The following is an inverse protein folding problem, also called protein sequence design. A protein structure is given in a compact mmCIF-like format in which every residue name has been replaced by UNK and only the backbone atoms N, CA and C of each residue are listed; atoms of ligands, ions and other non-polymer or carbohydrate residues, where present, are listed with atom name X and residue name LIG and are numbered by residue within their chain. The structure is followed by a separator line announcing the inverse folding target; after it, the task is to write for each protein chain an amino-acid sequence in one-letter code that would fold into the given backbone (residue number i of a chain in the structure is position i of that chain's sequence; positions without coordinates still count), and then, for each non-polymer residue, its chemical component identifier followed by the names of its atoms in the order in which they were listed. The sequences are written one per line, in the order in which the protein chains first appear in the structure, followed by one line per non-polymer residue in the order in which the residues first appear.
data_IF_090107060232
#
_entry.id   IF_090107060232
#
_cell.length_a   1.000
_cell.length_b   1.000
_cell.length_c   1.000
_cell.angle_alpha   90.00
_cell.angle_beta   90.00
_cell.angle_gamma   90.00
#
_symmetry.space_group_name_H-M   'P 1'
#
loop_
_entity.id
_entity.type
_entity.pdbx_description
1 polymer ?
#
# COMPACT_ATOMS: atom_id res chain seq x y z
N UNK A 1 -13.31 -12.08 3.83
CA UNK A 1 -12.53 -12.76 5.05
C UNK A 1 -12.05 -13.85 5.39
N UNK A 2 -11.21 -14.63 5.79
CA UNK A 2 -10.86 -16.15 6.14
C UNK A 2 -11.41 -15.75 7.75
N UNK A 3 -11.16 -14.82 8.28
CA UNK A 3 -11.75 -14.86 9.77
C UNK A 3 -12.62 -13.96 10.15
N UNK A 4 -13.63 -14.06 10.83
CA UNK A 4 -14.50 -12.93 10.74
C UNK A 4 -14.11 -11.36 11.37
N UNK A 5 -14.55 -10.43 11.20
CA UNK A 5 -13.73 -9.47 11.81
C UNK A 5 -14.12 -9.11 12.94
N UNK A 6 -13.17 -8.31 13.77
CA UNK A 6 -13.35 -7.89 15.49
C UNK A 6 -14.54 -7.24 15.39
N UNK A 7 -15.36 -7.61 16.29
CA UNK A 7 -16.46 -6.68 16.43
C UNK A 7 -16.48 -5.36 16.86
N UNK A 8 -17.40 -4.49 16.81
CA UNK A 8 -17.55 -3.00 17.36
C UNK A 8 -18.71 -2.83 18.45
N UNK A 9 -18.30 -2.77 19.51
CA UNK A 9 -17.39 -2.27 20.21
C UNK A 9 -16.56 -3.29 20.18
N UNK A 10 -15.30 -3.05 20.53
CA UNK A 10 -13.91 -4.20 20.35
C UNK A 10 -13.33 -4.00 21.95
N UNK A 11 -13.17 -5.13 22.84
CA UNK A 11 -13.16 -5.49 24.32
C UNK A 11 -11.62 -5.18 24.06
N UNK A 12 -11.34 -4.63 24.55
CA UNK A 12 -9.30 -4.49 25.12
C UNK A 12 -9.42 -5.06 26.27
N UNK A 13 -8.01 -6.03 26.52
CA UNK A 13 -7.56 -7.21 27.38
C UNK A 13 -6.89 -6.30 28.43
N UNK A 14 -6.50 -5.32 28.55
CA UNK A 14 -5.82 -4.08 29.61
C UNK A 14 -5.59 -3.04 28.96
N UNK A 15 -5.38 -1.91 29.54
CA UNK A 15 -5.27 -0.68 29.54
C UNK A 15 -4.15 -0.11 28.02
N UNK A 16 -2.88 -0.90 27.90
CA UNK A 16 -2.44 -0.71 26.90
C UNK A 16 -3.14 -1.22 25.25
N UNK A 17 -3.47 -1.90 25.26
CA UNK A 17 -4.87 -2.11 24.64
C UNK A 17 -5.48 -1.37 23.94
N UNK A 18 -6.42 -0.69 24.99
CA UNK A 18 -7.08 -0.21 24.94
C UNK A 18 -6.54 1.15 24.72
N UNK A 19 -5.87 1.76 24.74
CA UNK A 19 -5.25 3.18 24.62
C UNK A 19 -4.54 2.77 22.56
N UNK A 20 -4.27 1.58 22.13
CA UNK A 20 -4.09 1.35 20.88
C UNK A 20 -5.37 1.79 19.74
N UNK A 21 -6.74 0.66 20.57
CA UNK A 21 -8.03 0.64 19.98
C UNK A 21 -8.19 2.16 19.70
N UNK A 22 -8.06 3.04 20.73
CA UNK A 22 -8.65 4.41 20.75
C UNK A 22 -7.51 5.16 19.64
N UNK A 23 -6.22 4.94 19.38
CA UNK A 23 -5.22 5.78 18.52
C UNK A 23 -5.68 5.44 17.13
N UNK A 24 -6.33 4.32 16.70
CA UNK A 24 -6.90 3.51 16.20
C UNK A 24 -8.12 4.04 15.09
N UNK A 25 -8.76 4.17 16.20
CA UNK A 25 -10.41 5.06 16.37
C UNK A 25 -10.04 5.91 16.22
N UNK A 26 -9.46 7.71 16.46
CA UNK A 26 -9.03 8.65 16.39
C UNK A 26 -8.69 8.99 14.71
N UNK A 27 -7.90 8.12 14.53
CA UNK A 27 -7.30 8.16 12.97
C UNK A 27 -8.21 8.27 12.09
N UNK A 28 -9.37 7.59 12.60
CA UNK A 28 -10.18 7.42 11.24
C UNK A 28 -11.13 8.13 11.57
N UNK A 29 -11.70 9.11 12.57
CA UNK A 29 -12.61 10.49 12.53
C UNK A 29 -12.34 11.32 11.58
N UNK A 30 -13.71 11.72 10.60
CA UNK A 30 -15.09 11.27 11.70
C UNK A 30 -15.62 9.76 11.19
N UNK A 31 -15.22 9.09 10.23
CA UNK A 31 -15.51 7.78 9.59
C UNK A 31 -15.23 6.91 10.74
N UNK A 32 -15.69 5.50 10.08
CA UNK A 32 -15.27 4.40 11.20
C UNK A 32 -14.14 3.34 10.80
N UNK A 33 -14.09 2.26 11.18
CA UNK A 33 -13.17 1.45 11.11
C UNK A 33 -13.41 0.95 10.40
N UNK A 34 -11.89 0.90 8.68
CA UNK A 34 -11.47 0.17 7.65
C UNK A 34 -11.80 -1.57 8.10
N UNK A 35 -12.19 -2.25 7.14
CA UNK A 35 -12.02 -3.78 7.26
C UNK A 35 -10.55 -4.57 7.68
N UNK A 36 -9.84 -2.98 7.21
CA UNK A 36 -7.95 -3.69 7.31
C UNK A 36 -7.66 -3.34 8.66
N UNK A 37 -8.01 -1.83 9.52
CA UNK A 37 -8.65 -1.83 10.75
C UNK A 37 -8.95 -2.75 11.68
N UNK A 38 -10.14 -3.25 11.25
CA UNK A 38 -10.98 -4.69 12.12
C UNK A 38 -10.20 -6.07 11.69
N UNK A 39 -9.55 -5.75 10.46
CA UNK A 39 -8.64 -7.48 10.22
C UNK A 39 -7.22 -6.92 11.30
N UNK A 40 -6.30 -6.33 11.52
CA UNK A 40 -5.08 -5.88 12.29
C UNK A 40 -5.84 -5.47 13.94
N UNK A 41 -6.97 -5.33 14.33
CA UNK A 41 -6.68 -5.43 15.49
C UNK A 41 -7.38 -6.97 16.46
N UNK A 42 -7.30 -8.13 15.77
CA UNK A 42 -7.25 -9.13 16.19
C UNK A 42 -5.90 -9.25 16.98
N UNK A 43 -4.86 -8.37 16.85
CA UNK A 43 -3.71 -8.02 17.90
C UNK A 43 -3.07 -6.87 17.72
N UNK A 44 -4.01 -6.06 18.63
CA UNK A 44 -3.34 -4.56 18.83
C UNK A 44 -1.96 -4.19 18.44
N UNK A 45 -1.04 -4.86 19.15
CA UNK A 45 0.69 -4.69 19.32
C UNK A 45 0.59 -4.57 17.70
N UNK A 46 0.24 -5.68 17.05
CA UNK A 46 0.66 -5.64 15.23
C UNK A 46 0.07 -4.08 15.14
N UNK A 47 -1.47 -4.21 15.48
CA UNK A 47 -2.12 -3.11 14.29
C UNK A 47 -1.06 -1.72 14.53
N UNK A 48 -0.64 -1.29 15.98
CA UNK A 48 0.30 -0.28 16.33
C UNK A 48 1.02 0.24 15.71
N UNK A 49 2.27 -1.03 15.31
CA UNK A 49 3.36 -1.08 14.42
C UNK A 49 2.88 -1.00 13.29
N UNK A 50 1.76 -1.80 12.55
CA UNK A 50 1.83 -1.26 11.28
C UNK A 50 1.16 0.39 10.89
N UNK A 51 0.61 0.61 11.70
CA UNK A 51 0.26 1.92 11.75
C UNK A 51 0.84 3.12 11.79
N UNK A 52 2.15 3.04 12.75
CA UNK A 52 3.22 3.76 12.69
C UNK A 52 3.78 3.64 11.23
N UNK A 53 4.59 2.30 10.87
CA UNK A 53 4.86 2.49 10.01
C UNK A 53 4.23 3.00 8.74
N UNK A 54 2.93 2.24 8.16
CA UNK A 54 2.68 3.07 7.08
C UNK A 54 1.85 4.41 7.07
N UNK A 55 1.82 4.78 8.44
CA UNK A 55 2.11 6.66 8.95
C UNK A 55 2.63 7.44 8.29
N UNK A 56 4.43 6.58 8.46
CA UNK A 56 5.55 7.34 8.43
C UNK A 56 5.41 7.40 6.65
N UNK A 57 5.16 6.38 5.85
CA UNK A 57 5.31 6.39 4.78
C UNK A 57 4.04 7.31 3.82
N UNK A 58 3.08 7.17 4.57
CA UNK A 58 1.97 7.97 3.30
C UNK A 58 1.98 9.75 3.75
N UNK A 59 2.55 9.62 5.40
CA UNK A 59 2.50 11.50 5.50
C UNK A 59 3.58 12.13 6.40
N UNK A 60 4.67 11.40 6.15
CA UNK A 60 6.22 12.09 6.22
C UNK A 60 7.29 11.59 5.20
N UNK A 61 7.17 11.09 4.35
CA UNK A 61 7.86 10.75 3.04
C UNK A 61 7.96 12.36 2.66
N UNK A 62 8.85 11.79 1.65
CA UNK A 62 9.33 12.99 0.69
C UNK A 62 8.95 13.23 -0.40
N UNK A 63 8.84 12.03 -0.90
CA UNK A 63 8.04 11.97 -1.84
C UNK A 63 6.37 12.33 -2.50
N UNK A 64 6.61 12.70 -3.85
CA UNK A 64 5.44 13.16 -4.09
C UNK A 64 4.14 12.45 -4.27
N UNK A 65 2.78 12.66 -4.62
CA UNK A 65 1.71 11.73 -3.68
C UNK A 65 1.74 10.70 -5.68
N UNK A 66 2.01 11.15 -6.81
CA UNK A 66 2.07 10.37 -7.88
C UNK A 66 2.97 9.67 -8.36
N UNK A 67 4.07 10.01 -7.16
CA UNK A 67 5.84 8.30 -7.06
C UNK A 67 4.75 7.92 -6.22
N UNK A 68 4.46 8.18 -4.94
CA UNK A 68 3.90 6.86 -4.34
C UNK A 68 2.87 6.16 -4.48
N UNK A 69 1.69 7.18 -4.87
CA UNK A 69 0.37 6.43 -4.85
C UNK A 69 0.97 5.50 -6.54
N UNK A 70 1.64 5.41 -7.55
CA UNK A 70 1.99 5.18 -8.55
C UNK A 70 2.47 3.38 -7.79
N UNK A 71 3.44 3.53 -7.33
CA UNK A 71 4.41 2.40 -6.86
C UNK A 71 3.37 1.58 -5.40
N UNK A 72 2.66 1.84 -5.22
CA UNK A 72 1.34 1.45 -4.55
C UNK A 72 0.51 0.63 -5.46
N UNK A 73 -0.49 1.43 -6.11
CA UNK A 73 -1.23 0.61 -7.00
C UNK A 73 -0.57 0.04 -8.22
N UNK A 74 0.78 -0.41 -8.58
CA UNK A 74 1.79 -1.28 -9.43
C UNK A 74 1.65 -2.00 -8.35
N UNK A 75 1.80 -2.36 -7.34
CA UNK A 75 2.28 -3.26 -6.12
C UNK A 75 0.89 -4.13 -6.26
N UNK A 76 -0.32 -3.17 -5.78
CA UNK A 76 -1.79 -3.91 -5.77
C UNK A 76 -2.12 -4.80 -7.40
N UNK A 77 -1.61 -4.37 -8.23
CA UNK A 77 -1.67 -4.93 -9.65
C UNK A 77 -1.32 -6.21 -9.49
N UNK A 78 0.03 -5.71 -9.18
CA UNK A 78 1.12 -7.09 -9.46
C UNK A 78 0.48 -7.89 -8.08
N UNK A 79 -0.13 -7.67 -7.48
CA UNK A 79 -0.54 -8.74 -6.10
C UNK A 79 -1.96 -9.03 -6.24
N UNK A 80 -2.79 -8.64 -6.88
CA UNK A 80 -3.92 -8.78 -7.19
C UNK A 80 -4.92 -8.52 -6.08
N UNK A 81 -4.35 -7.39 -5.39
CA UNK A 81 -4.86 -6.91 -4.11
C UNK A 81 -5.74 -5.84 -4.33
N UNK A 82 -7.38 -6.02 -4.33
CA UNK A 82 -8.10 -5.38 -4.54
C UNK A 82 -8.53 -4.69 -3.43
N UNK A 83 -8.80 -4.98 -2.27
CA UNK A 83 -8.70 -3.87 -0.96
C UNK A 83 -8.11 -2.42 -1.01
N UNK A 84 -6.69 -3.02 -1.21
CA UNK A 84 -5.58 -2.08 -1.77
C UNK A 84 -5.32 -0.95 -2.86
N UNK A 85 -5.84 -1.53 -4.46
CA UNK A 85 -6.12 -0.62 -5.32
C UNK A 85 -7.41 -0.12 -4.60
N UNK A 86 -8.49 -0.56 -4.19
CA UNK A 86 -10.22 0.42 -4.16
C UNK A 86 -9.81 1.59 -3.55
N UNK A 87 -8.63 1.52 -2.55
CA UNK A 87 -8.44 3.07 -1.50
C UNK A 87 -7.68 3.45 -2.05
N UNK A 88 -6.20 3.26 -3.11
CA UNK A 88 -5.23 3.78 -3.43
C UNK A 88 -5.32 4.38 -4.90
N UNK A 89 -6.31 3.51 -6.21
CA UNK A 89 -6.17 4.18 -7.07
C UNK A 89 -7.02 5.43 -7.54
N UNK A 90 -8.15 6.02 -6.77
CA UNK A 90 -8.18 7.19 -6.58
C UNK A 90 -7.16 8.43 -6.36
N UNK A 91 -6.61 8.43 -5.38
CA UNK A 91 -4.97 8.78 -4.77
C UNK A 91 -4.49 8.93 -5.89
N UNK A 92 -4.32 7.95 -6.85
CA UNK A 92 -3.02 8.17 -7.57
C UNK A 92 -3.64 8.68 -8.93
N UNK A 93 -4.86 8.91 -9.21
CA UNK A 93 -5.75 9.34 -10.17
C UNK A 93 -6.17 11.00 -9.98
N UNK A 94 -6.16 10.87 -9.15
CA UNK A 94 -5.88 12.78 -8.29
C UNK A 94 -4.91 12.98 -8.00
N UNK A 95 -3.82 12.70 -7.97
CA UNK A 95 -2.10 12.92 -8.27
C UNK A 95 -2.02 13.12 -9.73
N UNK A 96 -2.59 12.49 -10.22
CA UNK A 96 -2.46 12.67 -12.17
C UNK A 96 -1.57 11.62 -12.67
N UNK A 97 -1.43 10.56 -12.15
CA UNK A 97 -1.08 9.27 -12.54
C UNK A 97 -2.11 8.56 -13.64
N UNK A 98 -1.79 8.56 -14.72
CA UNK A 98 -2.24 7.70 -15.81
C UNK A 98 -2.66 6.24 -15.23
N UNK A 99 -3.56 5.90 -14.83
CA UNK A 99 -3.75 4.08 -13.93
C UNK A 99 -3.62 3.33 -15.20
N UNK A 100 -4.23 3.71 -16.99
CA UNK A 100 -3.96 2.90 -18.05
C UNK A 100 -3.06 2.54 -18.17
N UNK A 101 -2.13 3.13 -17.97
CA UNK A 101 -0.58 2.88 -18.19
C UNK A 101 0.07 1.49 -17.27
N UNK A 102 -0.84 0.93 -16.25
CA UNK A 102 -0.30 0.07 -15.24
C UNK A 102 -0.77 -1.23 -16.25
N UNK A 103 -1.92 -0.89 -17.40
CA UNK A 103 -2.14 -2.07 -17.75
C UNK A 103 -1.31 -1.81 -19.35
N UNK A 104 -0.82 -1.04 -19.63
CA UNK A 104 0.14 -1.33 -21.21
C UNK A 104 1.78 -0.60 -20.47
N UNK A 105 2.07 -1.60 -19.67
CA UNK A 105 3.43 -1.80 -19.47
C UNK A 105 4.34 -0.76 -18.92
N UNK A 106 3.45 0.18 -18.69
CA UNK A 106 3.92 1.72 -17.88
C UNK A 106 3.85 2.72 -19.55
N UNK A 107 3.35 2.41 -20.57
CA UNK A 107 2.87 3.29 -21.79
C UNK A 107 2.02 4.84 -21.27
N UNK A 108 2.73 5.57 -21.33
CA UNK A 108 1.78 7.01 -20.93
C UNK A 108 2.30 6.99 -19.44
N UNK A 109 3.19 6.92 -18.93
CA UNK A 109 3.99 7.55 -18.14
C UNK A 109 4.80 8.16 -17.98
N UNK A 110 5.10 9.34 -17.56
CA UNK A 110 6.67 10.25 -17.24
C UNK A 110 8.12 9.33 -17.56
N UNK A 111 8.76 9.68 -17.94
CA UNK A 111 10.39 9.37 -17.23
C UNK A 111 10.27 9.09 -15.63
N UNK A 112 10.35 10.07 -14.99
CA UNK A 112 10.74 9.70 -13.26
C UNK A 112 9.53 8.34 -12.97
N UNK A 113 8.50 8.73 -13.73
CA UNK A 113 7.06 7.49 -13.16
C UNK A 113 7.54 5.81 -13.62
N UNK A 114 8.00 5.79 -14.97
CA UNK A 114 8.72 4.80 -15.36
C UNK A 114 9.74 4.18 -14.74
N UNK A 115 10.47 5.02 -14.47
CA UNK A 115 11.23 4.23 -13.61
C UNK A 115 11.33 3.85 -12.25
N UNK A 116 9.96 4.33 -11.35
CA UNK A 116 9.58 3.54 -9.84
C UNK A 116 8.57 2.48 -10.69
N UNK A 117 7.91 2.20 -11.83
CA UNK A 117 6.95 1.86 -12.29
C UNK A 117 8.19 0.24 -12.37
N UNK A 118 9.66 0.28 -13.21
CA UNK A 118 10.69 -0.79 -13.44
C UNK A 118 11.05 -1.33 -12.06
N UNK A 119 11.41 -0.48 -11.58
CA UNK A 119 11.62 -1.18 -10.29
C UNK A 119 11.31 -1.39 -9.22
N UNK A 120 9.68 -1.33 -9.40
CA UNK A 120 8.68 -1.85 -8.69
C UNK A 120 8.71 -3.49 -9.19
N UNK A 121 8.49 -3.56 -10.79
CA UNK A 121 8.14 -4.50 -11.18
C UNK A 121 9.57 -5.27 -11.07
N UNK A 122 10.70 -5.34 -10.56
CA UNK A 122 11.83 -5.76 -10.16
C UNK A 122 12.14 -6.57 -8.71
N UNK A 123 11.78 -5.24 -8.27
CA UNK A 123 11.50 -5.91 -6.73
C UNK A 123 10.31 -7.00 -5.99
N UNK A 124 9.27 -6.63 -7.32
CA UNK A 124 8.40 -7.57 -6.93
C UNK A 124 8.67 -9.22 -7.76
N UNK A 125 9.09 -8.88 -8.90
CA UNK A 125 8.71 -10.51 -9.99
C UNK A 125 10.17 -11.14 -9.93
N UNK A 126 11.55 -10.39 -9.36
CA UNK A 126 12.61 -11.28 -9.38
C UNK A 126 13.29 -10.47 -8.12
N UNK A 127 12.55 -9.88 -7.00
CA UNK A 127 13.44 -9.71 -5.92
C UNK A 127 15.02 -9.12 -6.23
N UNK A 128 15.67 -9.48 -6.89
CA UNK A 128 16.55 -8.51 -7.15
C UNK A 128 16.63 -7.24 -8.22
N UNK A 129 16.77 -6.18 -8.05
CA UNK A 129 16.77 -5.34 -9.07
C UNK A 129 18.23 -5.34 -9.81
N UNK A 130 17.81 -5.13 -11.10
CA UNK A 130 18.80 -5.11 -12.35
C UNK A 130 19.39 -4.08 -12.10
N UNK A 131 20.73 -3.89 -11.96
CA UNK A 131 21.40 -2.38 -12.19
C UNK A 131 20.94 -1.13 -12.83
N UNK A 132 20.93 -1.58 -13.78
CA UNK A 132 20.44 -0.45 -15.00
C UNK A 132 19.51 0.15 -14.73
N UNK A 133 18.37 -0.54 -13.57
CA UNK A 133 16.89 0.13 -13.21
C UNK A 133 17.09 0.26 -12.07
N UNK A 134 18.37 0.41 -11.13
CA UNK A 134 18.40 0.96 -10.11
C UNK A 134 19.28 2.38 -10.35
N UNK A 135 20.66 2.13 -11.41
CA UNK A 135 21.02 3.29 -11.97
C UNK A 135 19.64 4.39 -12.53
N UNK A 136 18.63 4.01 -13.59
CA UNK A 136 17.60 4.93 -14.17
C UNK A 136 16.94 5.68 -13.00
N UNK A 137 16.86 4.99 -11.69
CA UNK A 137 15.82 5.64 -10.16
C UNK A 137 17.31 6.79 -9.90
N UNK A 138 18.11 6.13 -9.57
CA UNK A 138 19.05 7.33 -9.36
C UNK A 138 19.34 8.17 -9.88
N UNK A 139 18.87 8.23 -11.10
CA UNK A 139 19.38 9.88 -12.13
C UNK A 139 17.85 10.40 -12.05
N UNK A 140 17.09 10.35 -11.80
CA UNK A 140 15.82 10.56 -10.96
C UNK A 140 15.31 10.94 -9.67
N UNK A 141 16.07 10.41 -8.94
CA UNK A 141 15.69 10.22 -7.05
C UNK A 141 16.84 10.75 -6.06
N UNK A 142 16.39 11.49 -5.28
CA UNK A 142 18.04 11.74 -4.30
C UNK A 142 18.25 10.42 -3.62
N UNK A 143 18.87 10.00 -2.80
CA UNK A 143 19.14 8.87 -2.17
C UNK A 143 18.22 8.62 -1.22
N UNK A 144 17.38 9.77 -0.39
CA UNK A 144 16.35 9.49 0.37
C UNK A 144 15.50 9.14 -0.41
N UNK A 145 15.14 9.68 -1.34
CA UNK A 145 13.71 9.54 -2.04
C UNK A 145 13.91 8.31 -2.76
N UNK A 146 15.54 7.70 -3.00
CA UNK A 146 15.30 6.24 -3.72
C UNK A 146 14.98 5.10 -2.44
N UNK A 147 15.46 5.20 -1.01
CA UNK A 147 15.05 4.92 0.24
C UNK A 147 13.43 4.47 0.75
N UNK A 148 13.23 5.66 0.27
CA UNK A 148 11.25 5.58 0.73
C UNK A 148 10.43 4.91 -0.44
N UNK A 149 10.84 5.24 -1.96
CA UNK A 149 10.36 4.32 -2.94
C UNK A 149 10.30 2.87 -2.72
N UNK A 150 11.98 2.59 -2.31
CA UNK A 150 12.21 1.03 -1.86
C UNK A 150 11.62 0.46 -0.45
N UNK A 151 11.54 1.42 0.16
CA UNK A 151 10.23 1.21 1.73
C UNK A 151 8.40 1.09 1.57
N UNK A 152 8.29 1.85 0.51
CA UNK A 152 7.20 1.71 -0.15
C UNK A 152 6.65 0.85 -0.62
N UNK A 153 7.51 0.23 -1.91
CA UNK A 153 7.05 -0.90 -2.41
C UNK A 153 7.60 -2.09 -1.52
N UNK A 154 8.42 -2.11 -0.85
CA UNK A 154 8.44 -3.67 0.24
C UNK A 154 7.40 -3.55 1.31
N UNK A 155 6.69 -2.45 1.56
CA UNK A 155 5.88 -2.57 2.79
C UNK A 155 4.58 -2.62 2.22
N UNK A 156 4.28 -2.16 0.92
CA UNK A 156 3.13 -2.58 0.01
C UNK A 156 2.92 -3.46 -0.13
N UNK A 157 4.35 -4.21 -0.71
CA UNK A 157 3.91 -5.72 -0.59
C UNK A 157 3.74 -7.13 0.35
N UNK A 158 4.22 -6.45 1.33
CA UNK A 158 3.58 -6.66 2.79
C UNK A 158 2.55 -6.70 2.99
N UNK A 159 1.67 -5.32 2.80
CA UNK A 159 0.31 -4.85 2.90
C UNK A 159 -0.69 -5.97 2.25
N UNK A 160 -0.30 -6.24 0.72
CA UNK A 160 -1.20 -6.98 -0.33
C UNK A 160 -1.04 -8.37 0.09
N UNK A 161 -0.34 -8.89 0.65
CA UNK A 161 0.43 -10.27 1.27
C UNK A 161 -0.81 -10.39 2.44
N UNK A 162 -0.76 -9.56 3.20
CA UNK A 162 -1.95 -9.74 4.30
C UNK A 162 -3.22 -9.55 3.98
N UNK A 163 -3.21 -8.88 3.04
CA UNK A 163 -4.74 -8.32 2.52
C UNK A 163 -5.12 -9.93 1.90
N UNK A 164 -4.58 -10.05 0.89
CA UNK A 164 -4.70 -11.22 -0.24
C UNK A 164 -5.14 -12.60 1.05
N UNK A 165 -4.33 -13.12 1.59
CA UNK A 165 -4.00 -13.88 2.43
C UNK A 165 -5.70 -13.83 2.94
N UNK A 166 -5.55 -13.12 3.92
CA UNK A 166 -6.48 -12.66 4.99
C UNK A 166 -8.22 -12.88 3.96
N UNK A 167 -7.90 -12.47 2.65
CA UNK A 167 -9.31 -12.00 2.14
C UNK A 167 -9.90 -10.76 2.49
N UNK A 168 -9.02 -9.83 2.81
CA UNK A 168 -9.38 -8.58 3.37
C UNK A 168 -10.04 -7.59 2.53
N UNK A 169 -11.59 -7.21 3.25
CA UNK A 169 -12.69 -6.67 1.88
C UNK A 169 -13.72 -7.35 1.86
N UNK A 170 -12.91 -9.11 1.75
CA UNK A 170 -14.28 -9.83 0.87
C UNK A 170 -14.40 -9.76 -0.66
N UNK A 171 -13.04 -9.29 -1.28
CA UNK A 171 -12.96 -8.76 -2.53
C UNK A 171 -11.83 -9.76 -3.25
N UNK A 172 -11.40 -10.94 -2.94
CA UNK A 172 -10.46 -11.62 -3.56
C UNK A 172 -11.09 -12.47 -4.80
N UNK A 173 -10.56 -12.18 -6.27
CA UNK A 173 -11.68 -12.41 -7.07
C UNK A 173 -12.56 -12.05 -7.52
N UNK A 174 -13.09 -11.22 -7.09
CA UNK A 174 -14.28 -10.17 -7.27
C UNK A 174 -14.31 -9.52 -8.98
N UNK A 175 -12.65 -9.10 -8.99
CA UNK A 175 -12.83 -8.40 -10.05
C UNK A 175 -11.96 -9.14 -11.30
N UNK A 176 -12.13 -9.11 -12.66
CA UNK A 176 -11.26 -9.75 -13.50
C UNK A 176 -10.26 -9.04 -13.60
N UNK A 177 -8.69 -9.65 -13.68
CA UNK A 177 -7.25 -8.83 -13.15
C UNK A 177 -7.54 -7.21 -14.82
N UNK A 178 -8.13 -8.10 -15.76
CA UNK A 178 -8.13 -6.95 -16.78
C UNK A 178 -9.10 -5.25 -16.36
N UNK A 179 -9.53 -5.31 -15.75
CA UNK A 179 -10.78 -4.43 -15.11
C UNK A 179 -9.36 -3.35 -13.79
N UNK A 180 -8.41 -3.45 -14.01
CA UNK A 180 -7.57 -2.84 -13.03
C UNK A 180 -6.44 -2.02 -13.64
#
# INVERSE_FOLDING_TARGET
MRLPYVSDPISARNDAEAAIIDRVRERRKPGLLLELDRALLYSPSIADGWNSLFGSIRQQSSLSADIRELAICHVAVLNKAQFEWTHHAPLAAEAGVNLEALKLDGEGLTRKQLAVFRYTDDMKKYIFVKEEVFQELKFHFTDVEVVEITATVAVYNCCSRFLVALDVGERNGMIEINQW
#
